data_IF_557529096617
#
_entry.id   IF_557529096617
#
_cell.length_a   1.000
_cell.length_b   1.000
_cell.length_c   1.000
_cell.angle_alpha   90.00
_cell.angle_beta   90.00
_cell.angle_gamma   90.00
#
_symmetry.space_group_name_H-M   'P 1'
#
loop_
_entity.id
_entity.type
_entity.pdbx_description
1 polymer ?
#
# COMPACT_ATOMS: atom_id res chain seq x y z
N UNK A 1 21.87 -17.13 99.29
CA UNK A 1 22.37 -16.27 98.00
C UNK A 1 22.32 -17.17 96.71
N UNK A 2 21.27 -16.31 96.00
CA UNK A 2 21.08 -16.81 94.92
C UNK A 2 21.71 -15.77 93.65
N UNK A 3 22.00 -16.68 93.13
CA UNK A 3 23.15 -16.29 91.99
C UNK A 3 22.43 -15.91 90.45
N UNK A 4 21.72 -15.00 89.92
CA UNK A 4 21.01 -14.65 88.40
C UNK A 4 21.48 -15.23 87.52
N UNK A 5 21.86 -15.75 86.62
CA UNK A 5 22.43 -15.54 85.35
C UNK A 5 21.69 -15.12 84.67
N UNK A 6 22.02 -13.71 83.48
CA UNK A 6 21.54 -13.12 82.64
C UNK A 6 22.13 -13.84 81.19
N UNK A 7 21.01 -14.32 80.58
CA UNK A 7 21.03 -14.99 79.56
C UNK A 7 20.71 -13.59 78.66
N UNK A 8 22.14 -12.79 77.56
CA UNK A 8 21.76 -11.95 76.59
C UNK A 8 21.60 -12.83 75.40
N UNK A 9 20.38 -12.42 75.08
CA UNK A 9 20.04 -13.37 73.44
C UNK A 9 20.73 -11.64 72.70
N UNK A 10 21.77 -12.45 71.74
CA UNK A 10 21.82 -11.25 70.46
C UNK A 10 20.51 -12.02 69.37
N UNK A 11 19.87 -10.63 68.60
CA UNK A 11 18.95 -11.02 67.49
C UNK A 11 20.28 -11.34 66.22
N UNK A 12 20.09 -12.11 65.53
CA UNK A 12 20.53 -12.82 64.04
C UNK A 12 19.90 -12.10 62.78
N UNK A 13 20.47 -10.91 62.74
CA UNK A 13 19.37 -10.33 61.73
C UNK A 13 20.08 -10.75 60.50
N UNK A 14 18.92 -11.72 59.49
CA UNK A 14 19.15 -13.11 58.15
C UNK A 14 19.11 -11.22 57.07
N UNK A 15 20.11 -10.67 56.68
CA UNK A 15 20.02 -9.96 55.46
C UNK A 15 19.95 -11.18 54.14
N UNK A 16 18.04 -11.12 54.01
CA UNK A 16 18.19 -11.50 52.77
C UNK A 16 18.23 -10.85 51.81
N UNK A 17 19.53 -11.09 50.94
CA UNK A 17 19.79 -10.29 49.06
C UNK A 17 18.98 -10.72 48.82
N UNK A 18 18.00 -9.84 48.58
CA UNK A 18 17.05 -9.82 47.04
C UNK A 18 18.14 -10.10 46.00
N UNK A 19 18.34 -10.94 45.23
CA UNK A 19 19.01 -10.40 43.83
C UNK A 19 18.33 -10.41 43.25
N UNK A 20 18.56 -9.38 42.21
CA UNK A 20 18.06 -8.60 41.56
C UNK A 20 17.83 -9.28 40.36
N UNK A 21 16.31 -8.91 39.90
CA UNK A 21 16.42 -9.90 38.77
C UNK A 21 17.48 -9.58 37.34
N UNK A 22 18.20 -10.72 36.86
CA UNK A 22 19.37 -10.40 36.19
C UNK A 22 18.86 -9.94 35.03
N UNK A 23 19.18 -8.34 34.17
CA UNK A 23 19.08 -7.38 33.29
C UNK A 23 19.33 -8.34 32.04
N UNK A 24 17.93 -9.03 31.09
CA UNK A 24 17.90 -9.85 29.84
C UNK A 24 19.85 -8.64 28.82
N UNK A 25 20.18 -9.36 28.61
CA UNK A 25 21.20 -8.63 28.20
C UNK A 25 20.49 -7.78 26.60
N UNK A 26 21.07 -6.68 26.37
CA UNK A 26 20.47 -5.62 25.09
C UNK A 26 20.63 -6.46 23.83
N UNK A 27 19.52 -6.01 23.30
CA UNK A 27 19.65 -6.74 21.98
C UNK A 27 20.93 -5.99 20.77
N UNK A 28 21.48 -6.77 20.04
CA UNK A 28 22.47 -6.70 19.70
C UNK A 28 22.34 -6.66 18.12
N UNK A 29 22.83 -5.33 17.22
CA UNK A 29 22.88 -5.73 15.56
C UNK A 29 23.01 -6.91 14.97
N UNK A 30 23.91 -7.35 15.39
CA UNK A 30 24.22 -8.79 14.58
C UNK A 30 22.77 -10.04 14.68
N UNK A 31 22.62 -9.87 15.84
CA UNK A 31 21.37 -11.03 16.82
C UNK A 31 19.82 -10.80 16.42
N UNK A 32 19.42 -9.58 17.08
CA UNK A 32 18.70 -9.42 16.77
C UNK A 32 17.73 -8.72 15.68
N UNK A 33 18.10 -7.16 15.74
CA UNK A 33 18.39 -6.12 14.80
C UNK A 33 18.38 -6.68 13.95
N UNK A 34 19.10 -6.92 13.36
CA UNK A 34 19.33 -7.31 11.65
C UNK A 34 18.42 -8.32 10.92
N UNK A 35 17.93 -9.12 12.05
CA UNK A 35 17.02 -10.05 11.45
C UNK A 35 15.29 -9.16 11.26
N UNK A 36 14.88 -8.46 12.44
CA UNK A 36 13.84 -6.99 12.07
C UNK A 36 14.11 -6.09 10.42
N UNK A 37 15.45 -5.71 10.69
CA UNK A 37 15.60 -5.10 9.24
C UNK A 37 15.30 -6.06 8.04
N UNK A 38 15.97 -7.12 7.65
CA UNK A 38 15.90 -7.96 6.75
C UNK A 38 14.14 -8.27 6.72
N UNK A 39 13.29 -8.47 7.72
CA UNK A 39 12.49 -8.88 7.61
C UNK A 39 11.31 -7.86 6.92
N UNK A 40 11.23 -6.67 7.27
CA UNK A 40 10.18 -5.17 7.48
C UNK A 40 11.14 -4.14 7.25
N UNK A 41 12.33 -3.97 6.86
CA UNK A 41 12.77 -2.58 6.25
C UNK A 41 13.46 -2.81 5.02
N UNK A 42 14.22 -3.97 4.46
CA UNK A 42 15.21 -3.80 3.62
C UNK A 42 15.13 -4.22 2.31
N UNK A 43 13.56 -4.54 2.13
CA UNK A 43 12.79 -4.15 0.70
C UNK A 43 12.75 -3.30 -0.06
N UNK A 44 12.39 -2.18 0.99
CA UNK A 44 12.82 -1.10 0.22
C UNK A 44 13.70 0.00 1.18
N UNK A 45 14.49 -0.32 1.87
CA UNK A 45 15.59 0.66 2.40
C UNK A 45 16.98 -0.20 1.78
N UNK A 46 17.27 0.18 0.66
CA UNK A 46 18.56 -0.07 -0.23
C UNK A 46 18.62 0.17 -1.51
N UNK A 47 19.54 0.26 -2.18
CA UNK A 47 20.24 0.61 -2.81
C UNK A 47 19.24 0.20 -4.54
N UNK A 48 18.72 1.74 -5.40
CA UNK A 48 18.00 1.04 -5.80
C UNK A 48 16.44 1.26 -5.94
N UNK A 49 16.14 1.31 -4.86
CA UNK A 49 14.69 1.21 -4.39
C UNK A 49 14.42 2.74 -3.51
N UNK A 50 12.61 2.58 -3.53
CA UNK A 50 12.01 4.10 -3.27
C UNK A 50 12.70 4.79 -1.89
N UNK A 51 13.44 3.94 -0.54
CA UNK A 51 13.86 4.51 0.82
C UNK A 51 15.13 5.27 0.73
N UNK A 52 15.17 6.25 0.66
CA UNK A 52 16.23 7.46 0.64
C UNK A 52 17.24 6.88 1.01
N UNK A 53 17.41 6.48 2.04
CA UNK A 53 18.39 5.49 2.60
C UNK A 53 18.85 3.83 2.95
N UNK A 54 19.92 3.46 2.92
CA UNK A 54 19.74 1.88 3.38
C UNK A 54 19.69 1.55 4.66
N UNK A 55 19.33 0.31 4.54
CA UNK A 55 19.36 -0.29 6.01
C UNK A 55 20.20 -2.19 6.16
N UNK A 56 21.01 -2.15 5.20
CA UNK A 56 21.79 -2.85 4.65
C UNK A 56 22.45 -3.36 5.72
N UNK A 57 23.45 -2.96 6.02
CA UNK A 57 24.52 -2.89 7.33
C UNK A 57 24.38 -2.76 8.49
N UNK A 58 25.09 -2.49 9.31
CA UNK A 58 25.20 -2.25 10.65
C UNK A 58 25.42 -0.06 10.29
N UNK A 59 26.61 -0.19 10.14
CA UNK A 59 26.78 1.57 9.92
C UNK A 59 25.90 2.21 9.09
N UNK A 60 24.90 1.64 8.42
CA UNK A 60 23.82 2.17 7.98
C UNK A 60 22.59 2.01 8.71
N UNK A 61 22.16 1.09 9.55
CA UNK A 61 21.38 1.34 10.38
C UNK A 61 21.87 2.18 11.64
N UNK A 62 23.19 2.12 12.02
CA UNK A 62 23.36 2.75 13.50
C UNK A 62 23.71 4.37 13.18
N UNK A 63 23.62 4.89 11.87
CA UNK A 63 23.69 6.18 11.34
C UNK A 63 22.25 6.65 11.31
N UNK A 64 21.67 5.63 10.70
CA UNK A 64 20.13 6.35 11.12
C UNK A 64 19.03 5.65 12.38
N UNK A 65 20.04 5.44 13.41
CA UNK A 65 19.24 4.98 14.77
C UNK A 65 17.93 5.87 15.30
N UNK A 66 18.25 7.10 15.24
CA UNK A 66 17.49 8.01 15.67
C UNK A 66 16.45 8.41 14.72
N UNK A 67 16.46 8.16 13.51
CA UNK A 67 15.31 8.14 12.57
C UNK A 67 14.64 6.97 12.69
N UNK A 68 15.11 5.93 12.63
CA UNK A 68 14.91 4.41 12.92
C UNK A 68 13.54 4.33 14.17
N UNK A 69 14.12 4.78 15.23
CA UNK A 69 13.39 4.68 16.88
C UNK A 69 12.18 5.68 16.10
N UNK A 70 12.21 7.38 16.27
CA UNK A 70 11.24 8.10 15.55
C UNK A 70 10.12 7.46 14.39
N UNK A 71 10.61 7.18 13.63
CA UNK A 71 9.70 6.30 12.95
C UNK A 71 8.84 4.82 13.43
N UNK A 72 9.83 4.43 13.82
CA UNK A 72 8.85 3.31 14.25
C UNK A 72 7.99 3.49 15.54
N UNK A 73 8.47 4.11 16.46
CA UNK A 73 7.75 4.55 17.37
C UNK A 73 6.06 5.14 17.18
N UNK A 74 6.36 6.49 16.11
CA UNK A 74 5.22 7.05 15.51
C UNK A 74 4.97 6.08 15.00
N UNK A 75 4.67 4.82 14.62
CA UNK A 75 3.86 4.22 13.98
C UNK A 75 4.27 4.11 12.08
N UNK A 76 4.81 5.04 11.79
CA UNK A 76 4.90 5.74 10.26
C UNK A 76 6.13 4.45 9.30
N UNK A 77 7.13 3.63 10.11
CA UNK A 77 7.23 2.99 9.16
C UNK A 77 7.36 1.36 9.82
N UNK A 78 6.97 -0.17 9.50
CA UNK A 78 7.01 0.28 8.13
C UNK A 78 5.60 0.67 8.00
N UNK A 79 5.30 1.68 6.63
CA UNK A 79 3.99 2.24 6.25
C UNK A 79 2.69 1.01 5.97
N UNK A 80 1.68 0.73 6.99
CA UNK A 80 0.84 0.02 7.05
C UNK A 80 -0.12 0.79 7.85
N UNK A 81 -1.19 1.33 7.47
CA UNK A 81 -2.31 2.03 8.08
C UNK A 81 -3.52 1.03 8.40
N UNK A 82 -3.66 0.23 7.51
CA UNK A 82 -5.03 -0.75 8.35
C UNK A 82 -5.16 -0.87 10.12
N UNK A 83 -5.91 -1.04 10.54
CA UNK A 83 -6.05 -0.96 11.89
C UNK A 83 -6.55 -2.72 12.47
N UNK A 84 -5.56 -3.03 13.13
CA UNK A 84 -5.98 -4.35 13.48
C UNK A 84 -7.37 -4.94 14.21
N UNK A 85 -7.97 -6.11 13.75
CA UNK A 85 -9.49 -6.45 13.88
C UNK A 85 -10.30 -5.83 12.63
N UNK A 86 -10.07 -4.82 11.63
CA UNK A 86 -10.59 -4.66 10.53
C UNK A 86 -10.27 -5.11 9.42
N UNK A 87 -10.69 -6.31 9.04
CA UNK A 87 -9.94 -7.14 8.39
C UNK A 87 -8.81 -7.85 8.15
N UNK A 88 -8.46 -8.72 7.47
CA UNK A 88 -7.81 -9.59 7.46
C UNK A 88 -7.05 -9.75 5.88
N UNK A 89 -5.45 -9.66 5.96
CA UNK A 89 -4.57 -8.70 4.78
C UNK A 89 -3.50 -9.61 4.18
N UNK A 90 -3.23 -10.22 3.26
CA UNK A 90 -2.46 -10.63 3.22
C UNK A 90 -0.31 -9.88 3.61
N UNK A 91 0.19 -10.57 3.94
CA UNK A 91 1.57 -9.97 4.04
C UNK A 91 1.32 -8.39 4.74
N UNK A 92 0.68 -8.82 6.06
CA UNK A 92 0.98 -7.16 6.82
C UNK A 92 2.08 -7.05 7.45
N UNK A 93 2.62 -5.73 6.82
CA UNK A 93 3.48 -5.00 7.76
C UNK A 93 4.26 -4.31 8.59
N UNK A 94 2.68 -4.50 9.57
CA UNK A 94 2.91 -3.56 10.80
C UNK A 94 3.70 -4.32 11.95
N UNK A 95 4.63 -3.32 12.13
CA UNK A 95 6.23 -3.91 12.95
C UNK A 95 5.56 -4.58 14.54
N UNK A 96 5.21 -5.92 14.55
CA UNK A 96 4.90 -6.29 15.85
C UNK A 96 5.57 -5.50 17.29
N UNK A 97 4.98 -5.68 18.24
CA UNK A 97 5.04 -4.79 19.77
C UNK A 97 6.77 -5.28 19.66
N UNK A 98 6.60 -6.67 20.12
CA UNK A 98 7.91 -7.18 20.48
C UNK A 98 9.31 -6.54 19.32
N UNK A 99 9.07 -6.71 18.04
CA UNK A 99 9.82 -6.27 17.73
C UNK A 99 10.28 -4.78 17.63
N UNK A 100 9.53 -3.93 17.57
CA UNK A 100 9.69 -2.50 17.87
C UNK A 100 9.88 -1.91 19.42
N UNK A 101 9.76 -2.90 20.36
CA UNK A 101 10.21 -3.13 21.79
C UNK A 101 12.35 -3.21 21.54
N UNK A 102 12.19 -4.20 20.59
CA UNK A 102 13.52 -4.75 20.78
C UNK A 102 14.22 -3.43 19.76
N UNK A 103 13.81 -3.16 18.97
CA UNK A 103 14.40 -1.77 18.16
C UNK A 103 15.49 -0.94 18.79
N UNK A 104 13.85 -0.43 19.73
CA UNK A 104 13.99 0.73 20.86
C UNK A 104 14.98 0.36 21.73
N UNK A 105 15.01 -0.75 22.35
CA UNK A 105 16.23 -0.92 23.21
C UNK A 105 17.39 -1.32 22.79
N UNK A 106 17.83 -1.76 21.83
CA UNK A 106 18.86 -1.58 20.94
C UNK A 106 19.31 -0.32 20.95
N UNK A 107 18.81 0.86 20.27
CA UNK A 107 18.83 1.96 20.34
C UNK A 107 19.25 3.05 21.72
N UNK A 108 18.61 2.86 22.96
CA UNK A 108 18.21 2.85 23.98
C UNK A 108 19.52 2.57 24.91
N UNK A 109 19.97 1.07 24.28
CA UNK A 109 21.13 0.70 24.92
C UNK A 109 22.80 1.14 23.86
N UNK A 110 22.69 2.12 23.53
CA UNK A 110 23.66 2.97 22.39
C UNK A 110 23.97 2.07 21.01
N UNK A 111 23.05 1.20 20.76
CA UNK A 111 23.09 0.18 19.49
C UNK A 111 24.50 -0.45 18.76
N UNK A 112 24.46 -1.38 19.63
CA UNK A 112 25.64 -2.10 19.94
C UNK A 112 26.13 -3.39 18.83
N UNK A 113 27.20 -3.36 18.20
CA UNK A 113 26.65 -4.23 16.89
C UNK A 113 26.81 -5.75 17.14
N UNK A 114 27.40 -6.46 18.42
CA UNK A 114 27.04 -7.43 18.87
C UNK A 114 28.25 -8.40 17.86
N UNK A 115 28.23 -9.61 18.36
CA UNK A 115 29.00 -10.93 17.83
C UNK A 115 28.77 -11.19 16.49
N UNK A 116 30.06 -11.13 15.74
CA UNK A 116 29.89 -10.88 14.18
C UNK A 116 29.56 -12.22 13.97
N UNK A 117 30.03 -13.36 15.07
CA UNK A 117 29.36 -15.36 14.65
C UNK A 117 27.71 -15.12 14.30
N UNK A 118 26.88 -14.17 14.96
CA UNK A 118 25.73 -14.36 15.03
C UNK A 118 25.01 -13.53 13.76
N UNK A 119 25.64 -12.61 12.96
CA UNK A 119 24.73 -11.99 11.81
C UNK A 119 24.83 -13.11 11.05
N UNK A 120 23.50 -13.13 10.44
CA UNK A 120 22.68 -13.91 9.26
C UNK A 120 23.48 -13.65 8.07
N UNK A 121 23.39 -14.68 7.21
CA UNK A 121 23.16 -14.30 5.62
C UNK A 121 22.46 -13.20 5.15
N UNK A 122 23.46 -12.22 4.44
CA UNK A 122 22.55 -11.31 3.70
C UNK A 122 21.26 -11.50 2.97
N UNK A 123 20.46 -10.72 2.65
CA UNK A 123 19.43 -11.51 2.12
C UNK A 123 19.35 -10.91 0.62
N UNK A 124 19.25 -11.82 -0.37
CA UNK A 124 18.94 -11.88 -1.27
C UNK A 124 17.62 -11.26 -2.42
N UNK A 125 17.72 -10.01 -2.91
CA UNK A 125 16.98 -9.83 -3.51
C UNK A 125 16.87 -10.16 -5.00
N UNK A 126 15.36 -10.65 -5.15
CA UNK A 126 15.38 -10.62 -6.76
C UNK A 126 16.30 -9.27 -7.46
N UNK A 127 17.05 -9.62 -8.89
CA UNK A 127 16.98 -9.01 -9.65
C UNK A 127 15.72 -8.67 -10.97
N UNK A 128 15.38 -7.55 -11.00
CA UNK A 128 14.30 -7.47 -12.61
C UNK A 128 13.14 -7.79 -11.84
N UNK A 129 12.14 -8.60 -12.51
CA UNK A 129 10.63 -8.48 -12.13
C UNK A 129 10.62 -9.75 -10.95
N UNK A 130 9.75 -8.91 -9.33
CA UNK A 130 9.55 -9.88 -8.82
C UNK A 130 9.25 -10.84 -8.80
N UNK A 131 7.67 -11.24 -9.47
CA UNK A 131 7.42 -12.26 -10.43
C UNK A 131 7.64 -13.15 -10.83
N UNK A 132 8.78 -12.89 -10.80
CA UNK A 132 9.55 -13.92 -12.08
C UNK A 132 9.56 -13.18 -13.67
N UNK A 133 10.27 -14.03 -14.65
CA UNK A 133 9.92 -13.45 -16.00
C UNK A 133 8.50 -13.57 -16.44
N UNK A 134 7.98 -12.51 -17.03
CA UNK A 134 6.64 -12.20 -17.39
C UNK A 134 6.28 -12.84 -18.66
N UNK A 135 5.70 -13.57 -18.99
CA UNK A 135 5.48 -13.98 -20.42
C UNK A 135 5.06 -12.87 -21.56
N UNK A 136 4.82 -11.56 -21.16
CA UNK A 136 5.13 -10.47 -21.53
C UNK A 136 5.29 -9.20 -21.24
N UNK A 137 6.16 -8.45 -22.11
CA UNK A 137 6.10 -6.76 -21.41
C UNK A 137 5.81 -5.80 -22.48
N UNK A 138 4.47 -5.06 -21.57
CA UNK A 138 4.45 -3.85 -22.39
C UNK A 138 5.29 -2.56 -21.52
N UNK A 139 6.07 -1.45 -22.76
CA UNK A 139 6.38 -0.81 -22.17
C UNK A 139 5.52 0.46 -22.75
N UNK A 140 6.18 1.84 -21.81
CA UNK A 140 5.62 3.33 -22.36
C UNK A 140 6.20 3.31 -23.94
N UNK A 141 5.43 3.62 -24.81
CA UNK A 141 6.13 3.73 -26.34
C UNK A 141 7.33 4.49 -26.21
N UNK A 142 7.04 5.81 -25.77
CA UNK A 142 9.01 6.62 -25.52
C UNK A 142 9.02 7.11 -24.16
N UNK A 143 10.31 7.48 -24.27
CA UNK A 143 10.66 7.96 -22.69
C UNK A 143 10.15 9.39 -22.22
N UNK A 144 9.70 9.66 -21.23
CA UNK A 144 9.13 10.95 -20.86
C UNK A 144 9.60 12.03 -19.56
N UNK A 145 10.33 12.69 -20.13
CA UNK A 145 11.04 13.55 -19.28
C UNK A 145 10.19 14.74 -18.13
N UNK A 146 10.45 14.56 -16.89
CA UNK A 146 10.06 15.49 -16.08
C UNK A 146 10.68 16.55 -15.60
N UNK A 147 10.18 17.81 -15.88
CA UNK A 147 11.11 18.78 -15.69
C UNK A 147 11.71 18.80 -14.07
N UNK A 148 12.58 19.52 -13.70
CA UNK A 148 12.86 19.75 -12.49
C UNK A 148 12.04 20.35 -11.48
N UNK A 149 12.12 19.81 -10.23
CA UNK A 149 10.80 20.79 -9.66
C UNK A 149 9.24 20.76 -9.78
N UNK A 150 9.04 20.13 -10.48
CA UNK A 150 7.98 19.57 -11.07
C UNK A 150 6.84 19.05 -10.41
N UNK A 151 5.83 19.14 -9.95
CA UNK A 151 4.69 18.20 -9.01
C UNK A 151 3.28 17.89 -10.06
N UNK A 152 2.69 17.37 -9.39
CA UNK A 152 1.18 16.82 -10.11
C UNK A 152 1.36 16.94 -11.38
N UNK A 153 2.65 16.18 -12.26
CA UNK A 153 2.55 15.66 -13.25
C UNK A 153 1.51 14.78 -13.74
N UNK A 154 0.39 14.41 -14.79
CA UNK A 154 -0.21 13.74 -14.79
C UNK A 154 -0.12 13.77 -16.70
N UNK A 155 -0.18 12.28 -16.96
CA UNK A 155 0.17 11.92 -18.36
C UNK A 155 -0.40 10.56 -18.44
N UNK A 156 -0.68 10.72 -19.94
CA UNK A 156 -1.40 9.11 -19.76
C UNK A 156 -1.14 8.60 -21.41
N UNK A 157 -0.07 7.65 -21.43
CA UNK A 157 0.48 6.89 -22.31
C UNK A 157 -0.40 6.01 -22.45
N UNK A 158 -1.27 5.88 -24.18
CA UNK A 158 -1.50 4.76 -24.75
C UNK A 158 -0.17 3.39 -25.28
N UNK A 159 -0.80 2.23 -24.89
CA UNK A 159 0.17 0.99 -25.25
C UNK A 159 -0.64 0.05 -26.13
N UNK A 160 -0.07 0.03 -27.06
CA UNK A 160 -1.07 -0.91 -27.97
C UNK A 160 -0.80 -2.60 -27.84
N UNK A 161 -1.77 -3.38 -27.32
CA UNK A 161 -1.57 -4.66 -27.11
C UNK A 161 -1.21 -5.85 -28.10
N UNK A 162 -1.54 -5.73 -29.13
CA UNK A 162 -1.42 -6.38 -30.25
C UNK A 162 -1.55 -7.93 -30.43
N UNK A 163 -2.61 -7.96 -29.36
CA UNK A 163 -2.80 -9.82 -29.14
C UNK A 163 -4.22 -10.24 -30.26
N UNK A 164 -3.84 -11.15 -30.74
CA UNK A 164 -5.15 -11.27 -31.62
C UNK A 164 -6.17 -12.02 -31.32
N UNK A 165 -6.05 -12.57 -29.99
CA UNK A 165 -7.46 -12.99 -29.18
C UNK A 165 -7.57 -12.69 -27.69
N UNK A 166 -8.38 -13.10 -26.89
CA UNK A 166 -8.45 -12.45 -25.46
C UNK A 166 -7.49 -12.90 -24.46
N UNK A 167 -6.84 -12.18 -23.80
CA UNK A 167 -5.83 -12.82 -23.08
C UNK A 167 -6.54 -12.46 -21.23
N UNK A 168 -6.16 -13.34 -20.77
CA UNK A 168 -6.24 -13.74 -19.30
C UNK A 168 -5.17 -13.61 -18.39
N UNK A 169 -5.19 -12.79 -17.66
CA UNK A 169 -3.66 -12.30 -17.06
C UNK A 169 -3.79 -12.59 -15.20
N UNK A 170 -3.28 -13.42 -15.45
CA UNK A 170 -3.35 -13.55 -13.48
C UNK A 170 -2.34 -13.08 -12.85
N UNK A 171 -0.97 -12.51 -13.00
CA UNK A 171 -0.08 -11.61 -12.80
C UNK A 171 -0.14 -10.60 -13.08
N UNK A 172 -0.04 -9.19 -12.70
CA UNK A 172 0.69 -8.29 -13.22
C UNK A 172 1.57 -7.10 -11.92
N UNK A 173 2.81 -7.00 -12.94
CA UNK A 173 3.82 -6.36 -11.86
C UNK A 173 4.05 -5.05 -13.06
N UNK A 174 3.98 -3.95 -12.08
CA UNK A 174 4.76 -2.81 -12.51
C UNK A 174 5.94 -2.42 -12.66
N UNK A 175 7.38 -2.26 -13.35
CA UNK A 175 8.41 -1.52 -13.46
C UNK A 175 8.64 -0.37 -13.34
N UNK A 176 8.55 0.44 -12.91
CA UNK A 176 8.98 2.39 -12.93
C UNK A 176 10.53 2.25 -13.58
N UNK A 177 10.59 3.27 -14.49
CA UNK A 177 12.10 3.19 -15.12
C UNK A 177 12.90 3.83 -13.85
N UNK A 178 12.24 5.22 -13.95
CA UNK A 178 12.29 6.03 -12.39
C UNK A 178 11.38 6.03 -11.18
N UNK A 179 11.95 5.40 -10.37
CA UNK A 179 11.30 4.95 -8.92
C UNK A 179 11.13 6.69 -8.27
N UNK A 180 12.44 7.49 -8.17
CA UNK A 180 12.25 8.42 -7.75
C UNK A 180 11.18 9.48 -8.16
N UNK A 181 10.60 9.27 -9.28
CA UNK A 181 9.46 10.82 -9.85
C UNK A 181 8.41 9.98 -9.97
N UNK A 182 7.99 8.79 -10.08
CA UNK A 182 7.19 8.09 -9.98
C UNK A 182 6.37 8.02 -8.96
N UNK A 183 4.70 8.73 -9.02
CA UNK A 183 4.65 8.93 -7.36
C UNK A 183 3.44 7.86 -7.58
N UNK A 184 2.89 7.75 -8.52
CA UNK A 184 1.72 6.16 -8.32
C UNK A 184 1.28 6.32 -9.99
N UNK A 185 0.82 4.77 -10.54
CA UNK A 185 0.45 4.30 -11.61
C UNK A 185 -1.07 3.85 -11.77
N UNK A 186 -1.72 3.95 -12.30
CA UNK A 186 -3.18 3.63 -12.81
C UNK A 186 -3.16 3.09 -13.93
N UNK A 187 -3.73 2.27 -14.81
CA UNK A 187 -4.03 1.44 -15.35
C UNK A 187 -5.52 1.13 -16.28
N UNK A 188 -5.61 1.57 -17.29
CA UNK A 188 -6.86 1.24 -18.50
C UNK A 188 -6.97 0.39 -19.46
N UNK A 189 -8.02 0.02 -19.24
CA UNK A 189 -7.96 -0.80 -20.77
C UNK A 189 -9.32 0.06 -21.63
N UNK A 190 -8.47 0.61 -22.34
CA UNK A 190 -9.17 0.71 -23.90
C UNK A 190 -9.60 0.16 -25.07
N UNK A 191 -11.27 -0.36 -25.21
CA UNK A 191 -11.33 -1.59 -26.21
C UNK A 191 -11.69 -0.42 -27.31
N UNK A 192 -11.72 0.85 -27.75
CA UNK A 192 -12.34 1.93 -28.43
C UNK A 192 -11.06 2.31 -29.40
N UNK A 193 -11.13 3.53 -29.86
CA UNK A 193 -9.99 4.38 -30.49
C UNK A 193 -10.06 5.64 -29.66
N UNK A 194 -10.83 5.63 -28.66
CA UNK A 194 -10.96 7.21 -27.73
C UNK A 194 -9.09 7.83 -26.94
N UNK A 195 -8.78 6.48 -26.76
CA UNK A 195 -7.19 6.84 -25.86
C UNK A 195 -6.23 7.65 -27.33
N UNK A 196 -6.49 6.53 -28.18
CA UNK A 196 -5.30 6.99 -29.48
C UNK A 196 -6.01 8.74 -30.07
N UNK A 197 -7.19 8.87 -29.80
CA UNK A 197 -7.69 10.26 -30.70
C UNK A 197 -7.07 11.46 -29.86
N UNK A 198 -6.98 10.96 -28.04
CA UNK A 198 -6.88 11.94 -27.16
C UNK A 198 -5.34 12.00 -27.32
N UNK A 199 -3.81 11.11 -27.59
CA UNK A 199 -2.67 10.69 -27.60
C UNK A 199 -2.22 11.58 -28.82
N UNK A 200 -3.54 11.61 -29.99
CA UNK A 200 -3.10 12.37 -31.17
C UNK A 200 -3.38 14.09 -31.00
N UNK A 201 -4.15 13.87 -30.34
CA UNK A 201 -4.64 15.87 -29.88
C UNK A 201 -3.74 16.11 -29.03
N UNK A 202 -2.80 15.46 -28.43
CA UNK A 202 -1.72 16.27 -27.39
C UNK A 202 -0.58 16.55 -27.70
N UNK A 203 -0.02 17.37 -28.12
CA UNK A 203 1.59 17.09 -29.51
C UNK A 203 2.85 16.96 -28.22
N UNK A 204 2.55 16.51 -27.49
CA UNK A 204 3.37 15.73 -26.13
C UNK A 204 3.79 13.91 -26.58
N UNK A 205 4.60 13.38 -26.08
CA UNK A 205 4.68 12.30 -25.39
C UNK A 205 3.66 12.07 -24.54
N UNK A 206 2.68 10.86 -24.80
CA UNK A 206 1.46 10.71 -24.30
C UNK A 206 0.53 12.01 -24.26
N UNK A 207 -0.99 11.81 -23.50
CA UNK A 207 -1.57 13.23 -23.44
C UNK A 207 -1.79 13.24 -21.71
N UNK A 208 -2.07 14.60 -21.52
CA UNK A 208 -2.59 14.84 -20.53
C UNK A 208 -4.05 14.74 -20.11
N UNK A 209 -3.41 13.92 -18.07
CA UNK A 209 -4.88 12.83 -18.44
C UNK A 209 -5.38 13.43 -16.64
N UNK A 210 -5.34 14.71 -16.24
CA UNK A 210 -5.53 14.78 -15.07
C UNK A 210 -7.25 14.57 -14.66
N UNK A 211 -7.49 13.61 -13.74
CA UNK A 211 -8.45 13.66 -13.99
C UNK A 211 -9.46 12.54 -14.40
N UNK A 212 -8.82 11.57 -14.57
CA UNK A 212 -8.49 10.17 -15.56
C UNK A 212 -8.57 9.61 -16.63
N UNK A 213 -8.43 8.98 -17.50
CA UNK A 213 -8.16 8.55 -18.90
C UNK A 213 -8.67 9.19 -20.21
N UNK A 214 -9.79 10.17 -19.42
CA UNK A 214 -10.56 10.97 -20.33
C UNK A 214 -11.67 9.69 -21.35
N UNK A 215 -11.90 8.77 -20.99
CA UNK A 215 -12.39 7.76 -21.55
C UNK A 215 -13.54 6.43 -20.57
N UNK A 216 -14.51 6.27 -20.91
CA UNK A 216 -14.91 5.06 -20.09
C UNK A 216 -14.14 3.72 -20.05
N UNK A 217 -13.19 3.26 -19.46
CA UNK A 217 -12.50 2.18 -19.75
C UNK A 217 -13.78 0.68 -19.15
N UNK A 218 -13.06 -0.41 -20.16
CA UNK A 218 -13.44 -1.60 -20.41
C UNK A 218 -12.79 -2.38 -18.81
N UNK A 219 -11.67 -1.90 -18.24
CA UNK A 219 -11.66 -2.24 -16.75
C UNK A 219 -9.93 -2.06 -16.65
N UNK A 220 -9.30 -2.57 -15.97
CA UNK A 220 -8.03 -2.32 -15.65
C UNK A 220 -7.15 -3.65 -15.64
N UNK A 221 -5.59 -3.52 -14.97
CA UNK A 221 -4.67 -4.56 -15.01
C UNK A 221 -4.41 -4.20 -13.56
N UNK A 222 -3.39 -3.45 -12.45
CA UNK A 222 -3.55 -3.29 -11.73
C UNK A 222 -3.36 -1.89 -11.65
N UNK A 223 -2.57 -1.01 -10.75
CA UNK A 223 -1.44 0.06 -10.18
C UNK A 223 -0.54 -0.06 -9.29
N UNK A 224 0.08 0.99 -9.45
CA UNK A 224 1.63 0.87 -8.52
C UNK A 224 1.49 2.14 -7.83
N UNK A 225 2.14 1.89 -6.60
CA UNK A 225 2.26 3.03 -5.56
C UNK A 225 3.99 2.32 -4.76
N UNK A 226 4.74 3.47 -4.28
CA UNK A 226 5.52 2.67 -3.21
C UNK A 226 5.33 2.46 -2.37
N UNK A 227 6.11 0.58 -2.14
CA UNK A 227 5.49 -0.33 -1.26
C UNK A 227 4.43 -1.04 -1.67
N UNK A 228 3.61 -0.83 -2.91
CA UNK A 228 2.37 -2.18 -3.27
C UNK A 228 3.62 -3.28 -3.91
N UNK A 229 3.10 -4.55 -3.37
CA UNK A 229 3.15 -5.68 -3.79
C UNK A 229 2.22 -5.71 -5.34
N UNK A 230 3.30 -6.69 -6.39
CA UNK A 230 3.11 -6.94 -7.65
C UNK A 230 1.40 -7.46 -7.35
N UNK A 231 0.58 -7.51 -8.09
CA UNK A 231 -0.96 -8.09 -8.18
C UNK A 231 -0.95 -9.69 -8.81
N UNK A 232 -1.43 -10.58 -7.95
CA UNK A 232 -1.40 -11.94 -7.92
C UNK A 232 -2.88 -12.52 -7.64
N UNK A 233 -3.15 -12.67 -8.84
CA UNK A 233 -4.69 -13.14 -8.84
C UNK A 233 -5.11 -14.77 -8.02
N UNK A 234 -6.21 -14.75 -7.57
CA UNK A 234 -6.39 -16.45 -6.76
C UNK A 234 -6.39 -17.32 -7.80
N UNK A 235 -6.40 -18.56 -7.81
CA UNK A 235 -6.75 -20.11 -8.66
C UNK A 235 -8.07 -19.25 -9.47
N UNK A 236 -7.72 -19.79 -10.68
CA UNK A 236 -9.20 -19.41 -11.46
C UNK A 236 -9.70 -18.57 -11.90
N UNK A 237 -8.98 -17.33 -11.25
CA UNK A 237 -9.49 -15.69 -11.19
C UNK A 237 -8.59 -15.18 -12.32
N UNK A 238 -9.19 -14.25 -13.25
CA UNK A 238 -8.27 -13.84 -14.32
C UNK A 238 -8.66 -12.20 -14.40
N UNK A 239 -7.81 -11.33 -14.89
CA UNK A 239 -8.89 -10.23 -15.39
C UNK A 239 -8.40 -10.26 -16.95
N UNK A 240 -9.23 -9.55 -17.72
CA UNK A 240 -9.23 -9.76 -18.98
C UNK A 240 -9.06 -8.72 -19.64
N UNK A 241 -7.47 -9.27 -20.39
CA UNK A 241 -7.68 -8.47 -21.55
C UNK A 241 -7.97 -8.74 -23.04
N UNK A 242 -8.88 -7.86 -23.12
CA UNK A 242 -9.35 -8.05 -24.96
C UNK A 242 -8.35 -8.32 -25.94
N UNK A 243 -8.33 -8.50 -26.68
CA UNK A 243 -8.22 -8.81 -28.19
C UNK A 243 -8.10 -7.17 -28.58
N UNK A 244 -6.62 -6.65 -29.25
CA UNK A 244 -6.65 -5.75 -30.11
C UNK A 244 -7.03 -4.51 -28.91
N UNK A 245 -6.91 -4.62 -27.55
CA UNK A 245 -7.25 -3.91 -27.00
C UNK A 245 -6.02 -2.72 -26.51
N UNK A 246 -5.57 -1.69 -25.39
CA UNK A 246 -5.03 -0.80 -25.25
C UNK A 246 -4.51 -0.88 -24.07
N UNK A 247 -3.57 -0.98 -23.72
CA UNK A 247 -3.26 -0.69 -22.35
C UNK A 247 -2.83 0.85 -21.99
N UNK A 248 -3.83 1.93 -21.36
CA UNK A 248 -3.68 2.98 -20.74
C UNK A 248 -3.02 3.54 -19.91
N UNK A 249 -1.78 3.77 -19.59
CA UNK A 249 -1.27 3.49 -17.82
C UNK A 249 -0.91 5.48 -17.75
N UNK A 250 -2.26 5.75 -16.62
CA UNK A 250 -1.92 7.09 -16.32
C UNK A 250 -0.34 6.54 -15.26
N UNK A 251 0.21 7.88 -15.64
CA UNK A 251 1.59 8.06 -14.73
C UNK A 251 1.34 9.39 -13.76
N UNK A 252 1.29 9.62 -12.62
CA UNK A 252 1.58 10.79 -11.95
C UNK A 252 2.92 10.75 -11.51
N UNK A 253 4.20 11.87 -11.81
CA UNK A 253 4.82 12.14 -11.67
C UNK A 253 5.34 13.36 -10.68
N UNK A 254 5.85 13.17 -9.96
CA UNK A 254 6.20 14.27 -8.98
C UNK A 254 8.07 13.76 -8.87
N UNK A 255 8.74 15.30 -9.26
CA UNK A 255 9.91 15.02 -9.79
C UNK A 255 10.79 16.83 -8.13
N UNK A 256 11.21 16.34 -7.20
CA UNK A 256 11.47 17.24 -6.25
C UNK A 256 13.20 17.43 -6.65
N UNK A 257 13.51 16.73 -7.12
CA UNK A 257 15.21 17.09 -7.81
C UNK A 257 15.49 18.73 -8.46
N UNK A 258 16.97 19.42 -8.59
CA UNK A 258 16.66 20.43 -9.13
C UNK A 258 17.53 19.69 -10.68
N UNK A 259 16.93 18.70 -10.74
CA UNK A 259 17.62 17.98 -12.53
C UNK A 259 16.62 17.48 -13.06
N UNK A 260 16.13 17.61 -14.09
CA UNK A 260 15.20 16.70 -15.52
C UNK A 260 15.46 15.17 -14.92
N UNK A 261 14.23 14.29 -14.52
CA UNK A 261 14.48 13.10 -14.35
C UNK A 261 13.64 12.60 -15.82
N UNK A 262 14.25 11.08 -16.36
CA UNK A 262 13.49 10.66 -17.28
C UNK A 262 12.97 9.31 -17.05
N UNK A 263 11.97 8.86 -17.20
CA UNK A 263 10.91 7.58 -16.91
C UNK A 263 10.90 7.22 -18.36
N UNK A 264 10.52 5.43 -18.11
CA UNK A 264 10.32 4.68 -19.24
C UNK A 264 9.98 3.36 -18.43
N UNK A 265 8.54 3.56 -18.20
CA UNK A 265 7.86 2.50 -17.30
C UNK A 265 7.06 1.29 -18.21
N UNK A 266 7.43 0.32 -17.60
CA UNK A 266 6.80 -1.20 -18.26
C UNK A 266 6.17 -2.12 -17.17
N UNK A 267 5.35 -2.77 -17.75
CA UNK A 267 4.26 -3.43 -17.37
C UNK A 267 4.16 -5.07 -17.47
N UNK A 268 5.13 -5.66 -16.53
CA UNK A 268 5.11 -7.19 -16.96
C UNK A 268 3.70 -8.02 -16.42
N UNK A 269 3.28 -8.70 -17.40
CA UNK A 269 2.15 -9.74 -17.59
C UNK A 269 2.22 -11.11 -17.76
N UNK A 270 1.95 -11.76 -16.49
CA UNK A 270 1.89 -13.22 -17.16
C UNK A 270 0.79 -14.11 -17.06
N UNK A 271 0.37 -14.78 -18.25
CA UNK A 271 -0.95 -15.28 -18.78
C UNK A 271 -1.26 -16.32 -18.05
N UNK A 272 -2.91 -16.78 -17.58
CA UNK A 272 -3.36 -17.65 -17.48
C UNK A 272 -2.60 -18.49 -17.89
N UNK A 273 -1.93 -20.04 -16.86
CA UNK A 273 -1.88 -21.62 -17.57
C UNK A 273 -3.14 -22.27 -16.97
N UNK A 274 -3.63 -22.09 -16.24
CA UNK A 274 -4.90 -23.53 -15.76
C UNK A 274 -5.74 -22.35 -16.31
N UNK A 275 -6.75 -23.12 -15.60
CA UNK A 275 -8.54 -22.58 -16.24
C UNK A 275 -8.80 -21.41 -15.62
N UNK A 276 -9.69 -20.64 -16.16
CA UNK A 276 -10.27 -19.09 -15.99
C UNK A 276 -11.78 -19.77 -15.54
N UNK A 277 -12.13 -18.86 -14.31
CA UNK A 277 -13.66 -19.64 -13.67
C UNK A 277 -14.36 -18.35 -13.83
N UNK A 278 -13.70 -17.52 -13.32
CA UNK A 278 -13.97 -15.77 -12.39
C UNK A 278 -13.15 -14.82 -13.13
N UNK A 279 -13.99 -13.72 -13.53
CA UNK A 279 -13.29 -12.81 -13.62
C UNK A 279 -13.06 -11.72 -12.75
N UNK A 280 -12.33 -11.32 -12.69
CA UNK A 280 -11.63 -10.23 -11.34
C UNK A 280 -11.92 -8.62 -12.03
N UNK A 281 -13.21 -7.86 -11.22
CA UNK A 281 -13.51 -7.06 -11.49
C UNK A 281 -13.06 -6.08 -10.23
N UNK A 282 -13.45 -4.76 -10.34
CA UNK A 282 -13.67 -3.79 -9.56
C UNK A 282 -15.23 -3.05 -8.97
N UNK A 283 -15.58 -2.50 -7.89
CA UNK A 283 -16.61 -1.69 -7.68
C UNK A 283 -16.00 -0.86 -7.12
N UNK A 284 -16.37 0.67 -6.94
CA UNK A 284 -16.06 1.91 -6.59
C UNK A 284 -17.53 2.39 -5.48
N UNK A 285 -17.08 2.58 -3.81
CA UNK A 285 -18.16 3.35 -3.26
C UNK A 285 -17.39 4.48 -2.93
N UNK A 286 -18.44 5.53 -3.46
CA UNK A 286 -17.71 7.24 -3.68
C UNK A 286 -18.92 8.29 -3.18
N UNK A 287 -18.38 9.21 -3.19
CA UNK A 287 -19.25 10.48 -2.59
C UNK A 287 -18.55 11.74 -3.67
N UNK A 288 -19.32 12.07 -4.22
CA UNK A 288 -18.78 12.97 -5.41
C UNK A 288 -19.59 14.25 -5.19
N UNK A 289 -20.33 14.42 -4.29
CA UNK A 289 -21.30 15.59 -3.85
C UNK A 289 -20.51 16.53 -2.38
N UNK A 290 -19.88 16.59 -2.26
CA UNK A 290 -19.23 17.13 -0.97
C UNK A 290 -18.55 18.59 -0.83
N UNK A 291 -18.63 19.58 0.10
CA UNK A 291 -17.84 20.00 0.66
C UNK A 291 -17.39 20.49 2.02
N UNK A 292 -16.19 20.83 2.44
CA UNK A 292 -15.41 20.33 3.49
C UNK A 292 -15.03 21.99 3.69
N UNK A 293 -15.57 22.46 4.89
CA UNK A 293 -15.62 23.91 5.07
C UNK A 293 -14.24 24.17 6.07
N UNK A 294 -13.78 25.48 5.96
CA UNK A 294 -12.51 26.14 6.04
C UNK A 294 -12.66 25.68 7.78
N UNK A 295 -11.56 25.53 8.64
CA UNK A 295 -11.54 24.99 9.84
C UNK A 295 -12.47 24.04 10.46
N UNK A 296 -12.92 22.89 9.71
CA UNK A 296 -13.93 21.95 10.27
C UNK A 296 -12.69 20.84 10.58
N UNK A 297 -12.38 20.51 11.76
CA UNK A 297 -11.45 19.74 12.23
C UNK A 297 -11.40 17.92 11.89
N UNK A 298 -13.14 17.48 11.65
CA UNK A 298 -14.16 16.64 11.74
C UNK A 298 -15.14 16.79 11.07
N UNK A 299 -14.63 16.45 9.39
CA UNK A 299 -15.70 16.47 8.62
C UNK A 299 -15.81 15.21 8.03
N UNK A 300 -16.77 14.55 8.22
CA UNK A 300 -17.45 13.04 7.74
C UNK A 300 -18.20 13.49 6.29
N UNK A 301 -17.55 12.48 5.51
CA UNK A 301 -18.35 12.19 3.95
C UNK A 301 -18.42 10.48 3.80
N UNK A 302 -19.91 10.24 3.50
CA UNK A 302 -20.35 9.29 4.01
C UNK A 302 -20.70 8.22 2.41
N UNK A 303 -20.49 7.39 1.95
CA UNK A 303 -20.91 6.50 0.60
C UNK A 303 -21.39 5.22 0.88
N UNK A 304 -22.37 4.47 0.04
CA UNK A 304 -22.51 3.31 0.25
C UNK A 304 -23.10 3.09 -0.95
N UNK A 305 -22.99 1.37 -1.10
CA UNK A 305 -23.42 0.56 -2.30
C UNK A 305 -24.20 -0.48 -2.26
N UNK A 306 -24.99 -1.17 -2.19
CA UNK A 306 -25.72 -2.35 -1.98
C UNK A 306 -25.09 -3.04 -3.67
N UNK A 307 -25.19 -3.94 -2.95
CA UNK A 307 -24.96 -5.91 -3.76
C UNK A 307 -26.08 -5.95 -4.56
N UNK A 308 -26.63 -6.19 -5.75
CA UNK A 308 -27.72 -6.19 -6.47
C UNK A 308 -28.10 -7.67 -6.37
N UNK A 309 -29.82 -7.97 -5.33
CA UNK A 309 -30.24 -8.94 -5.46
C UNK A 309 -29.96 -9.83 -6.05
N UNK A 310 -29.71 -11.07 -5.69
CA UNK A 310 -29.74 -12.48 -6.68
C UNK A 310 -28.23 -12.21 -6.98
N UNK A 311 -27.40 -11.83 -6.95
CA UNK A 311 -26.09 -11.19 -7.18
C UNK A 311 -24.86 -11.57 -5.86
N UNK A 312 -24.54 -12.66 -5.84
CA UNK A 312 -23.57 -13.04 -5.07
C UNK A 312 -22.06 -12.87 -5.51
N UNK A 313 -20.91 -11.70 -5.07
CA UNK A 313 -19.81 -11.46 -4.89
C UNK A 313 -19.21 -11.74 -3.88
N UNK A 314 -17.64 -12.06 -4.16
CA UNK A 314 -16.59 -12.25 -3.35
C UNK A 314 -15.65 -10.98 -3.37
N UNK A 315 -15.28 -10.29 -2.17
CA UNK A 315 -14.80 -9.01 -2.58
C UNK A 315 -13.23 -9.60 -2.15
N UNK A 316 -11.58 -9.66 -2.73
CA UNK A 316 -10.47 -10.27 -2.66
C UNK A 316 -9.43 -9.09 -2.18
N UNK A 317 -10.01 -7.73 -2.48
CA UNK A 317 -8.76 -6.83 -2.40
C UNK A 317 -9.91 -5.28 -1.95
N UNK A 318 -9.02 -5.00 -1.34
CA UNK A 318 -10.32 -3.30 -0.89
C UNK A 318 -8.77 -2.19 -0.75
N UNK A 319 -8.80 -1.29 -1.75
CA UNK A 319 -8.13 0.06 -1.65
C UNK A 319 -9.01 1.59 -1.30
N UNK A 320 -8.79 2.35 -0.08
CA UNK A 320 -9.14 3.40 0.37
C UNK A 320 -8.51 4.53 -0.74
N UNK A 321 -9.12 5.86 -1.09
CA UNK A 321 -8.34 6.96 -1.46
C UNK A 321 -8.91 8.21 -0.95
N UNK A 322 -8.12 9.02 -0.40
CA UNK A 322 -8.21 10.36 -0.33
C UNK A 322 -7.08 11.15 -0.53
N UNK A 323 -6.93 12.42 -0.12
CA UNK A 323 -6.00 13.15 -0.34
C UNK A 323 -5.16 13.85 1.03
N UNK A 324 -4.79 14.88 1.26
CA UNK A 324 -4.20 15.83 2.03
C UNK A 324 -5.53 15.92 3.27
N UNK A 325 -5.83 15.89 2.97
CA UNK A 325 -6.95 16.72 4.33
C UNK A 325 -7.85 15.17 4.86
N UNK A 326 -7.41 14.17 4.57
CA UNK A 326 -8.36 13.03 4.97
C UNK A 326 -7.77 12.39 6.35
N UNK A 327 -8.19 11.95 7.35
CA UNK A 327 -7.92 11.57 8.27
C UNK A 327 -8.07 10.14 8.47
N UNK A 328 -9.06 9.65 8.59
CA UNK A 328 -9.74 8.06 8.40
C UNK A 328 -10.11 8.15 7.22
N UNK A 329 -10.58 6.48 7.07
CA UNK A 329 -11.87 5.78 6.74
C UNK A 329 -11.80 4.56 7.04
N UNK A 330 -13.13 4.23 7.72
CA UNK A 330 -13.88 3.20 7.82
C UNK A 330 -14.76 2.52 6.62
N UNK A 331 -15.01 1.34 6.38
CA UNK A 331 -15.72 0.64 5.42
C UNK A 331 -16.33 -0.82 6.22
N UNK A 332 -17.68 -0.78 5.75
CA UNK A 332 -18.49 -2.24 6.48
C UNK A 332 -18.78 -2.30 5.68
N UNK A 333 -19.28 -3.88 6.30
CA UNK A 333 -20.45 -4.86 5.07
C UNK A 333 -21.68 -5.18 6.03
N UNK A 334 -22.74 -4.44 5.59
CA UNK A 334 -23.99 -5.14 6.19
C UNK A 334 -24.88 -5.85 5.73
N UNK A 335 -24.83 -7.27 5.93
CA UNK A 335 -25.33 -8.15 5.25
C UNK A 335 -26.96 -8.13 5.43
N UNK A 336 -27.57 -8.69 4.48
CA UNK A 336 -29.28 -9.09 4.68
C UNK A 336 -29.48 -9.38 6.04
N UNK A 337 -29.26 -10.50 7.06
CA UNK A 337 -29.59 -10.69 7.99
C UNK A 337 -28.59 -8.98 9.57
N UNK A 338 -28.82 -8.61 9.07
CA UNK A 338 -28.40 -7.21 9.99
C UNK A 338 -26.81 -7.27 10.33
N UNK A 339 -25.88 -8.24 9.89
CA UNK A 339 -24.48 -8.73 10.43
C UNK A 339 -24.24 -7.50 10.21
N UNK A 340 -23.07 -6.86 10.98
CA UNK A 340 -22.01 -5.58 10.38
C UNK A 340 -20.58 -6.93 10.19
N UNK A 341 -19.95 -6.53 9.25
CA UNK A 341 -18.51 -7.35 8.98
C UNK A 341 -17.71 -5.76 8.67
N UNK A 342 -16.76 -5.79 9.65
CA UNK A 342 -15.53 -4.75 8.88
C UNK A 342 -14.88 -5.34 7.66
N UNK A 343 -14.64 -4.24 7.13
CA UNK A 343 -13.61 -4.76 5.69
C UNK A 343 -12.63 -3.80 5.83
N UNK A 344 -12.43 -2.89 6.39
CA UNK A 344 -11.11 -1.60 6.79
C UNK A 344 -11.70 -1.27 7.38
N UNK A 345 -10.71 -0.25 7.99
CA UNK A 345 -10.65 0.91 8.98
C UNK A 345 -9.16 1.32 8.63
N UNK A 346 -8.86 2.76 8.63
CA UNK A 346 -7.66 3.41 8.69
C UNK A 346 -7.90 4.71 9.41
N UNK A 347 -7.10 4.72 10.69
CA UNK A 347 -7.23 5.90 11.74
C UNK A 347 -6.07 7.03 11.40
N UNK A 348 -4.95 6.93 11.14
CA UNK A 348 -4.07 7.85 10.48
C UNK A 348 -3.47 7.86 9.05
N UNK A 349 -5.11 8.32 8.00
CA UNK A 349 -4.23 8.16 6.81
C UNK A 349 -3.36 8.67 6.75
N UNK A 350 -2.62 8.74 5.56
CA UNK A 350 -1.24 9.27 5.12
C UNK A 350 -1.33 9.06 3.17
N UNK A 351 -1.04 10.55 2.65
CA UNK A 351 -1.47 10.64 1.11
C UNK A 351 -0.08 9.91 1.03
N UNK A 352 1.07 9.79 1.56
CA UNK A 352 1.99 9.36 0.87
C UNK A 352 2.28 7.71 0.44
N UNK A 353 1.00 6.74 1.47
CA UNK A 353 0.95 5.30 1.56
C UNK A 353 -0.23 5.05 1.23
N UNK A 354 -0.65 4.94 0.15
CA UNK A 354 -2.28 4.47 -0.04
C UNK A 354 -1.67 2.86 -0.45
N UNK A 355 -2.66 2.25 0.52
CA UNK A 355 -2.71 0.61 0.03
C UNK A 355 -3.64 0.35 -0.88
N UNK A 356 -3.25 -0.68 -1.54
CA UNK A 356 -4.19 -1.96 -2.23
C UNK A 356 -4.07 -3.22 -1.46
N UNK A 357 -5.13 -3.50 -0.27
CA UNK A 357 -4.92 -4.27 0.92
C UNK A 357 -5.27 -5.73 0.39
N UNK A 358 -4.89 -6.57 -0.08
CA UNK A 358 -5.44 -8.31 -0.29
C UNK A 358 -5.99 -8.73 0.81
N UNK A 359 -7.35 -9.21 0.92
CA UNK A 359 -7.93 -10.04 2.14
C UNK A 359 -7.03 -11.93 2.23
N UNK A 360 -6.60 -12.15 3.23
CA UNK A 360 -6.39 -13.32 3.34
C UNK A 360 -7.34 -14.37 2.95
N UNK A 361 -8.29 -13.87 2.90
CA UNK A 361 -9.43 -15.20 2.41
C UNK A 361 -10.59 -14.20 1.58
N UNK A 362 -11.47 -14.06 0.09
CA UNK A 362 -11.93 -13.74 -0.23
C UNK A 362 -13.17 -13.37 0.57
N UNK A 363 -13.73 -12.21 0.86
CA UNK A 363 -15.03 -12.07 2.10
C UNK A 363 -16.20 -11.96 1.29
N UNK A 364 -17.14 -12.98 1.71
CA UNK A 364 -18.46 -13.18 0.59
C UNK A 364 -19.27 -11.57 0.82
N UNK A 365 -20.09 -11.51 -0.13
CA UNK A 365 -20.92 -10.34 -0.13
C UNK A 365 -22.37 -10.93 -0.69
N UNK A 366 -23.01 -11.34 -0.09
CA UNK A 366 -24.07 -12.04 -0.43
C UNK A 366 -25.07 -10.75 -1.41
N UNK A 367 -26.17 -11.18 -2.41
CA UNK A 367 -27.24 -10.45 -3.07
C UNK A 367 -27.82 -9.44 -1.62
N UNK A 368 -27.88 -8.32 -1.69
CA UNK A 368 -28.41 -7.29 -0.62
C UNK A 368 -27.64 -6.85 0.43
N UNK A 369 -26.18 -7.54 0.58
CA UNK A 369 -25.59 -6.65 1.06
C UNK A 369 -25.22 -4.99 0.95
N UNK A 370 -25.35 -4.53 2.25
CA UNK A 370 -24.91 -3.08 1.89
C UNK A 370 -23.12 -2.75 2.45
N UNK A 371 -22.62 -2.09 1.59
CA UNK A 371 -20.96 -1.74 1.88
C UNK A 371 -21.21 -0.21 2.35
N UNK A 372 -20.69 0.52 3.42
CA UNK A 372 -21.09 1.50 3.73
C UNK A 372 -19.36 2.29 3.77
N UNK A 373 -18.85 3.19 3.19
CA UNK A 373 -17.73 3.67 3.49
C UNK A 373 -18.12 5.37 4.41
N UNK A 374 -17.06 5.50 5.54
CA UNK A 374 -16.70 7.39 5.81
C UNK A 374 -15.18 7.08 5.64
N UNK A 375 -15.81 8.52 5.18
CA UNK A 375 -14.10 9.13 5.67
C UNK A 375 -14.02 10.07 6.23
N UNK A 376 -12.90 10.59 6.82
CA UNK A 376 -13.31 11.91 7.56
C UNK A 376 -12.08 12.87 7.24
N UNK A 377 -11.83 13.99 7.38
CA UNK A 377 -11.37 15.07 6.63
C UNK A 377 -11.27 16.40 7.85
N UNK A 378 -9.68 16.47 7.98
CA UNK A 378 -9.08 17.95 9.14
C UNK A 378 -9.01 19.27 8.00
N UNK A 379 -10.20 19.93 7.66
CA UNK A 379 -9.51 21.35 6.91
C UNK A 379 -9.64 22.51 8.02
N UNK A 380 -8.76 21.87 9.20
CA UNK A 380 -8.28 22.86 10.12
C UNK A 380 -6.92 23.33 9.51
N UNK A 381 -6.84 24.73 10.25
CA UNK A 381 -5.14 25.45 10.73
C UNK A 381 -3.96 24.76 11.14
N UNK A 382 -4.70 23.68 12.57
CA UNK A 382 -4.06 22.75 13.00
C UNK A 382 -3.53 21.78 11.92
N UNK A 383 -3.66 21.54 11.00
CA UNK A 383 -3.56 20.17 10.37
C UNK A 383 -2.17 20.61 9.71
N UNK A 384 -1.17 19.65 10.37
CA UNK A 384 0.44 19.88 9.50
C UNK A 384 0.20 19.51 7.81
N UNK A 385 -0.45 18.90 7.48
CA UNK A 385 -0.73 18.66 5.99
C UNK A 385 -1.47 19.10 5.37
N UNK A 386 -1.72 21.09 6.20
CA UNK A 386 -2.65 21.61 5.22
C UNK A 386 -2.24 22.41 4.26
N UNK A 387 -2.75 21.91 2.53
CA UNK A 387 -2.02 22.64 1.52
C UNK A 387 -2.74 23.82 1.68
N UNK A 388 -3.15 24.57 2.44
CA UNK A 388 -3.84 25.84 2.09
C UNK A 388 -3.65 27.13 3.66
N UNK A 389 -3.10 28.01 3.20
CA UNK A 389 -2.82 28.66 4.34
C UNK A 389 -3.44 30.14 4.20
N UNK A 390 -4.82 30.87 4.49
CA UNK A 390 -5.18 30.30 5.43
C UNK A 390 -5.98 29.29 5.01
N UNK A 391 -6.65 28.11 5.59
CA UNK A 391 -7.39 27.18 4.98
C UNK A 391 -8.93 27.72 3.79
N UNK A 392 -9.21 27.18 3.03
CA UNK A 392 -9.69 27.03 2.32
C UNK A 392 -11.40 26.13 1.88
N UNK A 393 -12.42 26.58 1.47
CA UNK A 393 -13.34 25.32 0.91
C UNK A 393 -13.16 24.48 0.11
N UNK A 394 -13.19 23.45 0.33
CA UNK A 394 -12.38 21.97 -0.53
C UNK A 394 -13.53 21.05 -0.91
N UNK A 395 -13.69 21.00 -2.40
CA UNK A 395 -14.49 19.68 -3.09
C UNK A 395 -13.88 18.67 -3.40
N UNK A 396 -14.96 17.77 -4.00
CA UNK A 396 -14.51 16.77 -4.62
C UNK A 396 -13.59 17.34 -5.79
N UNK A 397 -12.53 16.82 -5.92
CA UNK A 397 -11.76 16.91 -7.30
C UNK A 397 -10.67 16.08 -7.35
N UNK A 398 -9.88 16.02 -8.35
CA UNK A 398 -8.46 15.55 -8.93
C UNK A 398 -7.70 15.84 -8.01
N UNK A 399 -7.20 17.10 -8.28
CA UNK A 399 -5.99 18.15 -7.61
C UNK A 399 -5.65 17.30 -6.13
N UNK A 400 -4.49 17.55 -5.97
CA UNK A 400 -3.94 16.86 -4.76
C UNK A 400 -3.99 17.77 -3.64
N UNK A 401 -4.41 19.03 -3.85
CA UNK A 401 -4.79 19.96 -3.05
C UNK A 401 -6.90 19.92 -2.79
N UNK A 402 -7.42 18.94 -3.84
CA UNK A 402 -8.76 18.81 -3.71
C UNK A 402 -8.73 17.76 -2.80
N UNK A 403 -10.11 17.29 -2.70
CA UNK A 403 -10.15 15.60 -2.10
C UNK A 403 -11.30 14.87 -2.95
N UNK A 404 -10.61 13.94 -2.34
CA UNK A 404 -11.60 12.43 -2.50
C UNK A 404 -12.08 11.57 -1.87
N UNK A 405 -13.99 11.02 -1.48
CA UNK A 405 -13.88 10.37 -0.29
C UNK A 405 -14.56 8.69 -1.60
N UNK A 406 -13.31 7.92 -1.48
CA UNK A 406 -13.51 6.90 -2.62
C UNK A 406 -12.91 5.64 -1.88
N UNK A 407 -13.53 4.26 -2.07
CA UNK A 407 -12.69 2.56 -1.64
C UNK A 407 -13.38 1.93 -3.06
N UNK A 408 -12.16 1.58 -3.85
CA UNK A 408 -12.33 0.70 -4.99
C UNK A 408 -11.99 -0.76 -3.92
N UNK A 409 -13.13 -1.68 -4.52
CA UNK A 409 -12.53 -2.96 -3.87
C UNK A 409 -12.84 -3.92 -5.08
N UNK A 410 -12.14 -5.07 -5.40
CA UNK A 410 -11.59 -5.92 -6.24
C UNK A 410 -12.79 -6.82 -5.57
N UNK A 411 -13.42 -7.64 -6.77
CA UNK A 411 -14.59 -8.62 -6.59
C UNK A 411 -14.45 -9.53 -7.67
N UNK A 412 -14.74 -10.65 -7.01
CA UNK A 412 -15.07 -11.80 -8.30
C UNK A 412 -16.74 -12.16 -8.07
N UNK A 413 -17.58 -12.37 -9.12
CA UNK A 413 -19.21 -13.05 -8.99
C UNK A 413 -19.32 -14.22 -9.00
N UNK A 414 -19.84 -15.10 -7.59
CA UNK A 414 -20.13 -16.36 -8.10
C UNK A 414 -20.55 -17.53 -8.92
N UNK A 415 -22.08 -16.99 -9.54
CA UNK A 415 -22.42 -17.08 -10.15
C UNK A 415 -21.73 -17.61 -11.74
N UNK A 416 -20.57 -16.56 -11.55
CA UNK A 416 -19.86 -16.69 -12.97
C UNK A 416 -19.20 -17.71 -13.29
N UNK A 417 -18.98 -18.61 -14.79
CA UNK A 417 -18.55 -19.78 -15.14
C UNK A 417 -18.14 -19.28 -16.51
N UNK A 418 -16.63 -18.88 -16.82
CA UNK A 418 -16.44 -18.32 -18.03
C UNK A 418 -15.62 -19.47 -18.75
N UNK A 419 -15.35 -20.87 -18.13
CA UNK A 419 -14.85 -22.14 -18.61
C UNK A 419 -13.90 -21.94 -19.75
N UNK A 420 -13.18 -20.71 -19.69
CA UNK A 420 -12.12 -20.41 -20.32
C UNK A 420 -10.57 -21.52 -19.97
N UNK A 421 -10.32 -22.01 -21.29
CA UNK A 421 -9.13 -23.03 -20.47
C UNK A 421 -8.23 -22.93 -21.41
N UNK A 422 -6.61 -22.73 -21.31
CA UNK A 422 -4.99 -22.39 -22.28
C UNK A 422 -5.43 -23.79 -23.52
N UNK A 423 -5.01 -23.22 -24.58
CA UNK A 423 -4.60 -24.17 -25.80
C UNK A 423 -3.96 -24.83 -25.21
N UNK A 424 -4.49 -26.46 -25.93
CA UNK A 424 -3.53 -27.74 -25.62
C UNK A 424 -2.21 -27.57 -25.91
N UNK A 425 -1.37 -27.76 -25.58
CA UNK A 425 0.35 -27.09 -25.77
C UNK A 425 0.20 -28.45 -26.84
#
# INVERSE_FOLDING_TARGET
>A
MWTRLLIVALPVVFLLSASAPAQEPAPTFNNEVVRILQARCQTCHRSGEHAPFSLITYRDAYDKRDDIRDAVKGRVMPPWKPVPGFGEFLEPRRLPDAELKTLVAWIEAGAPEGDPAKLPPPQVFPTGWRLGQPDHVLEMPEPYTVAARASDVYRCFVIPTSFPEDRWVTKAEWAPGDRKIVHHILSFIDTGTAAEALDRADPGPGYSCFGGPGFAPAGGLSGWAPGIQPRVMDDGVGMLLPKGARVVVQMHYNNESPERRTDRTRLGLHFAKGPIDKRQRSIAVLNRAFAIPPGAKRHEVSASFTVPPGRDLHANSIAPHMHLLGREMKVTATYPDGTVRPLIYIDDWDFNWQGNYTFTRPVPLPGGTRIDMVAVFDNSAENLRQPSKPPREVYWGEGTTDEMAIVFIGITADGERIGWRPPAK
#
